data_IF_986161252864
#
_entry.id   IF_986161252864
#
_cell.length_a   1.000
_cell.length_b   1.000
_cell.length_c   1.000
_cell.angle_alpha   90.00
_cell.angle_beta   90.00
_cell.angle_gamma   90.00
#
_symmetry.space_group_name_H-M   'P 1'
#
loop_
_entity.id
_entity.type
_entity.pdbx_description
1 polymer ?
#
# COMPACT_ATOMS: atom_id res chain seq x y z
N UNK A 1 -11.99 23.37 -16.87
CA UNK A 1 -10.72 23.63 -16.18
C UNK A 1 -10.59 22.72 -14.87
N UNK A 2 -9.30 22.27 -15.04
CA UNK A 2 -8.76 21.64 -13.39
C UNK A 2 -8.37 22.63 -12.50
N UNK A 3 -8.08 21.89 -11.32
CA UNK A 3 -7.37 22.84 -10.37
C UNK A 3 -6.76 22.37 -9.57
N UNK A 4 -6.16 22.19 -8.65
CA UNK A 4 -4.78 21.51 -7.98
C UNK A 4 -5.89 21.38 -6.46
N UNK A 5 -5.66 20.45 -5.75
CA UNK A 5 -6.79 20.21 -5.10
C UNK A 5 -6.63 21.05 -3.92
N UNK A 6 -5.50 21.86 -2.86
CA UNK A 6 -5.45 22.64 -2.10
C UNK A 6 -6.61 23.63 -2.81
N UNK A 7 -6.72 24.00 -4.07
CA UNK A 7 -7.90 25.31 -4.17
C UNK A 7 -9.03 24.74 -4.30
N UNK A 8 -9.29 23.64 -4.79
CA UNK A 8 -10.64 22.96 -4.32
C UNK A 8 -11.16 23.02 -3.23
N UNK A 9 -10.12 22.71 -1.87
CA UNK A 9 -10.22 22.34 -0.71
C UNK A 9 -10.81 23.77 -0.21
N UNK A 10 -9.73 25.05 -0.47
CA UNK A 10 -10.09 26.36 -0.18
C UNK A 10 -11.70 26.74 -0.49
N UNK A 11 -12.04 26.45 -1.93
CA UNK A 11 -13.12 26.70 -2.46
C UNK A 11 -14.21 26.09 -1.87
N UNK A 12 -14.20 25.05 -1.17
CA UNK A 12 -15.40 24.43 -0.45
C UNK A 12 -15.55 25.36 0.58
N UNK A 13 -14.14 24.96 1.30
CA UNK A 13 -14.09 25.85 2.92
C UNK A 13 -14.78 26.98 2.61
N UNK A 14 -14.55 27.73 1.62
CA UNK A 14 -14.91 29.39 1.73
C UNK A 14 -16.21 29.55 1.69
N UNK A 15 -17.21 27.95 0.54
CA UNK A 15 -18.62 27.92 0.61
C UNK A 15 -19.50 27.67 1.74
N UNK A 16 -18.38 27.30 2.49
CA UNK A 16 -18.92 26.30 4.27
C UNK A 16 -19.30 27.75 5.34
N UNK A 17 -18.38 28.97 5.14
CA UNK A 17 -18.44 30.12 5.38
C UNK A 17 -17.35 30.74 6.08
N UNK A 18 -16.19 29.69 5.91
CA UNK A 18 -15.10 30.48 6.56
C UNK A 18 -14.02 30.50 5.34
N UNK A 19 -13.42 31.85 4.93
CA UNK A 19 -13.51 33.11 3.95
C UNK A 19 -11.45 32.95 4.43
N UNK A 20 -11.10 32.21 3.77
CA UNK A 20 -9.51 32.16 4.16
C UNK A 20 -9.15 32.32 2.83
N UNK A 21 -8.49 32.64 2.49
CA UNK A 21 -7.45 32.79 0.58
C UNK A 21 -5.92 32.46 0.82
N UNK A 22 -5.72 31.83 0.02
CA UNK A 22 -4.13 31.15 -0.37
C UNK A 22 -3.61 31.57 -1.65
N UNK A 23 -3.05 32.27 -1.99
CA UNK A 23 -2.49 32.32 -3.43
C UNK A 23 -1.34 31.32 -3.76
N UNK A 24 -0.62 30.51 -2.89
CA UNK A 24 0.73 29.93 -3.09
C UNK A 24 0.44 28.99 -2.32
N UNK A 25 0.77 27.52 -2.33
CA UNK A 25 1.12 26.94 -1.25
C UNK A 25 2.25 26.75 -0.40
N UNK A 26 3.24 27.97 -0.52
CA UNK A 26 4.19 28.49 0.47
C UNK A 26 3.46 29.35 1.51
N UNK A 27 2.25 29.95 1.42
CA UNK A 27 1.56 30.18 2.23
C UNK A 27 0.83 29.48 3.23
N UNK A 28 0.43 27.99 2.98
CA UNK A 28 0.29 26.89 3.60
C UNK A 28 1.11 26.73 4.28
N UNK A 29 2.70 26.28 3.78
CA UNK A 29 3.56 25.19 4.71
C UNK A 29 3.87 26.92 5.61
N UNK A 30 3.83 28.01 5.16
CA UNK A 30 4.15 29.45 6.29
C UNK A 30 3.28 29.06 7.33
N UNK A 31 1.68 28.77 7.35
CA UNK A 31 1.06 28.38 8.26
C UNK A 31 1.38 27.26 9.33
N UNK A 32 1.38 26.06 7.77
CA UNK A 32 2.23 24.73 9.07
C UNK A 32 3.13 25.17 9.99
N UNK A 33 4.17 25.95 9.65
CA UNK A 33 5.56 25.71 10.17
C UNK A 33 5.40 26.90 11.69
N UNK A 34 4.34 27.46 11.40
CA UNK A 34 3.98 28.29 12.99
C UNK A 34 3.32 27.84 13.70
N UNK A 35 2.92 26.47 13.34
CA UNK A 35 1.91 25.53 14.02
C UNK A 35 2.23 23.91 14.63
N UNK A 36 3.33 23.69 14.05
CA UNK A 36 4.00 22.21 14.01
C UNK A 36 5.52 22.52 14.19
N UNK A 37 6.13 22.34 15.57
CA UNK A 37 6.98 23.04 15.62
C UNK A 37 8.24 22.27 14.91
N UNK A 38 7.79 20.71 14.73
CA UNK A 38 9.23 19.74 13.59
C UNK A 38 9.51 20.74 12.61
N UNK A 39 8.69 21.38 12.15
CA UNK A 39 8.79 22.06 10.57
C UNK A 39 8.90 23.84 10.63
N UNK A 40 9.34 24.14 11.93
CA UNK A 40 9.39 25.75 12.13
C UNK A 40 11.14 26.25 11.44
N UNK A 41 11.71 25.59 10.83
CA UNK A 41 12.70 25.82 9.48
C UNK A 41 12.42 25.88 8.25
N UNK A 42 11.04 25.03 7.86
CA UNK A 42 11.17 24.41 6.59
C UNK A 42 10.37 25.88 5.87
N UNK A 43 10.90 26.57 4.89
CA UNK A 43 10.34 27.18 3.85
C UNK A 43 10.66 26.59 2.29
N UNK A 44 9.98 27.64 1.41
CA UNK A 44 9.93 27.50 0.38
C UNK A 44 11.61 28.18 -0.52
N UNK A 45 11.82 28.56 0.14
CA UNK A 45 13.11 29.30 -0.16
C UNK A 45 14.68 28.13 0.15
N UNK A 46 14.51 27.89 1.93
CA UNK A 46 15.43 26.81 1.54
C UNK A 46 15.23 25.44 0.86
N UNK A 47 13.85 24.92 0.77
CA UNK A 47 13.78 23.34 -0.02
C UNK A 47 13.85 23.72 -1.56
N UNK A 48 14.12 24.90 -1.86
CA UNK A 48 14.35 25.30 -3.26
C UNK A 48 16.36 24.77 -3.43
N UNK A 49 16.93 25.43 -2.40
CA UNK A 49 18.37 24.90 -2.91
C UNK A 49 18.40 23.64 -2.44
N UNK A 50 17.98 23.24 -0.96
CA UNK A 50 17.80 21.97 -0.85
C UNK A 50 17.22 20.71 0.17
N UNK A 51 17.57 19.68 -0.18
CA UNK A 51 16.33 18.86 0.58
C UNK A 51 16.56 19.04 2.19
N UNK A 52 15.83 18.99 2.67
CA UNK A 52 15.75 19.35 4.28
C UNK A 52 15.06 18.10 4.54
N UNK A 53 16.10 17.23 6.04
CA UNK A 53 15.46 16.31 6.80
C UNK A 53 13.95 16.92 8.02
N UNK A 54 13.00 16.63 8.30
CA UNK A 54 12.29 17.05 9.18
C UNK A 54 12.99 16.10 10.51
N UNK A 55 12.90 16.36 11.83
CA UNK A 55 12.39 17.64 12.18
C UNK A 55 13.34 18.91 12.05
N UNK A 56 12.94 20.26 11.85
CA UNK A 56 13.48 21.07 11.34
C UNK A 56 13.18 22.16 11.75
N UNK A 57 13.39 22.37 13.35
CA UNK A 57 12.77 23.42 14.48
C UNK A 57 12.90 24.86 14.35
N UNK A 58 14.02 25.16 13.48
CA UNK A 58 14.20 26.86 13.39
C UNK A 58 15.16 27.15 12.16
N UNK A 59 15.26 27.87 11.68
CA UNK A 59 15.71 28.90 10.39
C UNK A 59 17.25 28.49 10.68
N UNK A 60 17.38 28.18 11.02
CA UNK A 60 19.47 28.08 11.52
C UNK A 60 19.49 26.91 11.53
N UNK A 61 18.29 25.80 11.84
CA UNK A 61 18.79 24.38 12.01
C UNK A 61 19.27 23.99 10.66
N UNK A 62 19.84 22.71 10.12
CA UNK A 62 20.42 22.41 9.01
C UNK A 62 19.27 20.95 8.44
N UNK A 63 18.15 20.86 9.91
CA UNK A 63 17.62 19.45 9.40
C UNK A 63 18.22 18.65 10.01
N UNK A 64 17.70 17.43 10.48
CA UNK A 64 17.89 16.63 11.09
C UNK A 64 18.15 14.92 10.36
N UNK A 65 19.28 14.26 10.12
CA UNK A 65 19.79 13.64 9.37
C UNK A 65 19.33 12.34 9.69
N UNK A 66 19.32 12.12 11.23
CA UNK A 66 19.03 10.91 11.75
C UNK A 66 18.69 10.81 13.12
N UNK A 67 17.74 9.80 13.69
CA UNK A 67 16.77 10.76 15.29
C UNK A 67 17.69 9.96 16.29
N UNK A 68 17.11 10.31 17.64
CA UNK A 68 17.65 9.54 18.71
C UNK A 68 19.35 9.35 19.10
N UNK A 69 20.70 10.75 18.74
CA UNK A 69 21.66 10.51 18.32
C UNK A 69 22.36 10.88 20.08
N UNK A 70 21.27 11.11 20.46
CA UNK A 70 21.64 11.76 21.96
C UNK A 70 20.76 11.49 23.07
N UNK A 71 19.50 10.59 22.73
CA UNK A 71 18.79 10.22 23.88
C UNK A 71 17.29 9.67 22.78
N UNK A 72 16.58 8.81 23.57
CA UNK A 72 15.55 8.29 22.60
C UNK A 72 14.76 9.31 22.87
N UNK A 73 13.64 9.79 22.05
CA UNK A 73 12.67 11.08 22.40
C UNK A 73 11.88 10.88 23.49
N UNK A 74 11.15 9.81 24.40
CA UNK A 74 10.67 9.29 24.98
C UNK A 74 11.38 9.22 26.72
N UNK A 75 13.05 9.90 26.53
CA UNK A 75 13.88 9.75 27.71
C UNK A 75 14.76 8.38 27.23
N UNK A 76 13.98 7.17 27.58
CA UNK A 76 14.98 5.97 27.70
C UNK A 76 14.28 4.99 26.60
N UNK A 77 14.50 3.92 26.16
CA UNK A 77 14.20 3.18 25.25
C UNK A 77 12.98 1.91 26.19
N UNK A 78 11.95 1.70 25.51
CA UNK A 78 10.93 1.19 26.09
C UNK A 78 11.33 -0.64 25.61
N UNK A 79 11.17 -1.60 26.26
CA UNK A 79 11.40 -3.11 26.05
C UNK A 79 9.73 -3.23 26.18
N UNK A 80 9.38 -3.91 25.36
CA UNK A 80 8.22 -4.45 25.60
C UNK A 80 7.77 -5.70 25.26
N UNK A 81 7.52 -6.80 26.34
CA UNK A 81 6.99 -8.33 25.63
C UNK A 81 6.23 -8.18 25.04
N UNK A 82 5.91 -9.24 24.02
CA UNK A 82 5.01 -9.54 22.81
C UNK A 82 5.00 -11.26 22.77
N UNK A 83 3.56 -11.94 22.93
CA UNK A 83 3.55 -13.10 22.85
C UNK A 83 2.73 -13.43 21.50
N UNK A 84 3.43 -14.23 20.70
CA UNK A 84 2.83 -14.24 19.41
C UNK A 84 1.37 -14.76 19.33
N UNK A 85 0.93 -14.58 18.43
CA UNK A 85 -0.62 -14.58 18.06
C UNK A 85 -0.81 -15.22 15.80
N UNK A 86 -1.47 -16.04 16.05
CA UNK A 86 -1.80 -16.25 14.38
C UNK A 86 -2.63 -15.11 13.55
N UNK A 87 -2.49 -15.19 12.75
CA UNK A 87 -3.09 -14.06 11.25
C UNK A 87 -4.33 -14.58 12.03
N UNK A 88 -5.47 -13.86 11.73
CA UNK A 88 -7.13 -13.50 12.37
C UNK A 88 -7.67 -14.26 11.03
N UNK A 89 -7.22 -14.75 9.54
CA UNK A 89 -7.78 -15.79 9.33
C UNK A 89 -6.49 -16.88 8.70
N UNK A 90 -6.88 -18.27 9.27
CA UNK A 90 -6.12 -19.45 8.76
C UNK A 90 -6.47 -20.31 7.38
N UNK A 91 -5.75 -20.60 6.71
CA UNK A 91 -6.18 -21.58 5.68
C UNK A 91 -7.17 -22.66 6.50
N UNK A 92 -8.23 -23.60 5.62
CA UNK A 92 -8.74 -24.65 6.57
C UNK A 92 -9.84 -25.62 5.12
N UNK A 93 -10.14 -26.76 5.41
CA UNK A 93 -10.67 -27.31 4.88
C UNK A 93 -11.34 -26.66 3.28
N UNK A 94 -11.56 -25.74 3.12
CA UNK A 94 -12.51 -24.93 2.37
C UNK A 94 -11.79 -23.78 1.27
N UNK A 95 -11.28 -23.20 2.18
CA UNK A 95 -9.98 -23.11 1.65
C UNK A 95 -8.45 -22.74 2.07
N UNK A 96 -7.94 -23.93 1.40
CA UNK A 96 -6.83 -24.64 1.73
C UNK A 96 -5.42 -23.93 1.52
N UNK A 97 -5.65 -22.45 0.72
CA UNK A 97 -4.70 -22.22 0.30
C UNK A 97 -4.19 -20.80 1.14
N UNK A 98 -2.74 -20.51 1.75
CA UNK A 98 -2.35 -18.91 2.18
C UNK A 98 -2.55 -18.20 1.24
N UNK A 99 -3.26 -17.16 1.06
CA UNK A 99 -3.19 -15.86 -0.20
C UNK A 99 -2.71 -14.73 0.77
N UNK A 100 -1.53 -14.34 -0.36
CA UNK A 100 -0.69 -12.79 0.07
C UNK A 100 -0.39 -11.82 -1.28
N UNK A 101 -0.58 -10.85 -0.90
CA UNK A 101 -0.68 -9.35 -1.71
C UNK A 101 0.12 -8.60 -1.69
N UNK A 102 0.70 -8.53 -3.07
CA UNK A 102 2.05 -7.48 -3.16
C UNK A 102 2.32 -6.27 -4.30
N UNK A 103 3.15 -6.16 -4.31
CA UNK A 103 3.72 -5.28 -5.91
C UNK A 103 4.53 -5.79 -6.57
N UNK A 104 4.31 -5.04 -8.24
CA UNK A 104 5.48 -5.64 -9.11
C UNK A 104 6.48 -4.42 -9.08
N UNK A 105 7.45 -4.12 -9.60
CA UNK A 105 8.56 -3.64 -10.37
C UNK A 105 7.47 -1.90 -11.31
N UNK A 106 6.86 -2.39 -12.18
CA UNK A 106 6.21 -1.90 -13.23
C UNK A 106 4.58 -1.21 -12.88
N UNK A 107 4.30 -1.21 -12.08
CA UNK A 107 3.05 -0.80 -11.39
C UNK A 107 3.04 -0.10 -10.22
N UNK A 108 2.31 1.15 -10.26
CA UNK A 108 2.08 1.40 -8.64
C UNK A 108 0.60 1.25 -8.14
N UNK A 109 0.19 1.07 -6.99
CA UNK A 109 -1.19 1.35 -6.91
C UNK A 109 -1.66 0.76 -7.45
N UNK A 110 -2.80 1.73 -7.68
CA UNK A 110 -3.99 1.18 -8.58
C UNK A 110 -3.47 1.63 -10.11
N UNK A 111 -2.87 1.80 -10.57
CA UNK A 111 -2.40 1.92 -11.77
C UNK A 111 -2.85 3.11 -12.56
N UNK A 112 -3.12 4.02 -12.00
CA UNK A 112 -4.29 4.85 -12.42
C UNK A 112 -3.44 6.37 -13.35
N UNK A 113 -2.06 6.10 -12.96
CA UNK A 113 -1.06 6.85 -13.74
C UNK A 113 -0.26 6.00 -14.75
N UNK A 114 0.23 4.85 -14.10
CA UNK A 114 1.05 3.95 -14.43
C UNK A 114 0.38 2.85 -15.28
N UNK A 115 -0.59 2.58 -15.43
CA UNK A 115 -1.78 2.13 -16.33
C UNK A 115 -1.93 2.79 -18.09
N UNK A 116 -1.41 3.89 -17.82
CA UNK A 116 -1.51 4.99 -18.73
C UNK A 116 -0.37 4.87 -19.82
N UNK A 117 0.74 4.18 -19.07
CA UNK A 117 1.90 3.86 -19.82
C UNK A 117 2.17 2.72 -20.71
N UNK A 118 1.91 2.67 -22.34
CA UNK A 118 1.99 2.19 -23.04
C UNK A 118 3.14 1.22 -22.75
N UNK A 119 4.43 1.58 -22.64
CA UNK A 119 5.81 0.63 -22.29
C UNK A 119 5.88 0.17 -21.28
N UNK A 120 4.71 -0.07 -20.04
CA UNK A 120 5.11 -0.33 -19.19
C UNK A 120 3.58 -1.88 -18.82
N UNK A 121 2.65 -1.31 -19.48
CA UNK A 121 1.61 -2.56 -20.18
C UNK A 121 2.08 -3.45 -20.86
N UNK A 122 2.91 -3.43 -21.79
CA UNK A 122 3.82 -4.41 -22.47
C UNK A 122 4.48 -5.66 -21.81
N UNK A 123 4.89 -5.08 -20.78
CA UNK A 123 5.70 -5.89 -19.42
C UNK A 123 5.33 -6.29 -18.34
N UNK A 124 3.84 -6.24 -18.04
CA UNK A 124 2.71 -6.20 -16.99
C UNK A 124 1.40 -5.80 -17.49
N UNK A 125 0.69 -6.47 -18.32
CA UNK A 125 -0.14 -6.30 -18.36
C UNK A 125 -1.81 -6.62 -17.98
N UNK A 126 -1.87 -7.99 -17.18
CA UNK A 126 -3.11 -8.08 -16.89
C UNK A 126 -2.42 -8.63 -15.57
N UNK A 127 -3.91 -8.79 -14.87
CA UNK A 127 -3.57 -9.83 -13.54
C UNK A 127 -3.12 -11.00 -13.77
N UNK A 128 -2.28 -11.57 -12.62
CA UNK A 128 -2.15 -13.25 -11.99
C UNK A 128 -1.66 -13.15 -10.96
N UNK A 129 -1.86 -14.91 -10.58
CA UNK A 129 -1.85 -15.31 -8.91
C UNK A 129 -0.38 -16.44 -9.57
N UNK A 130 0.29 -16.42 -8.64
CA UNK A 130 1.61 -17.02 -8.48
C UNK A 130 1.21 -18.01 -7.66
N UNK A 131 1.38 -19.52 -7.98
CA UNK A 131 1.99 -21.19 -7.77
C UNK A 131 2.98 -21.67 -7.57
N UNK A 132 3.22 -22.13 -6.97
CA UNK A 132 4.39 -23.40 -6.86
C UNK A 132 4.38 -24.39 -8.27
N UNK A 133 5.42 -24.96 -8.45
CA UNK A 133 5.17 -25.50 -9.24
C UNK A 133 4.59 -27.13 -8.89
N UNK A 134 5.31 -27.43 -8.05
CA UNK A 134 4.11 -28.72 -7.22
C UNK A 134 3.17 -28.45 -6.85
N UNK A 135 2.46 -27.30 -6.35
CA UNK A 135 1.45 -27.31 -6.06
C UNK A 135 0.46 -26.91 -7.61
N UNK A 136 0.88 -26.88 -8.46
CA UNK A 136 0.12 -26.21 -9.71
C UNK A 136 -0.01 -28.30 -10.27
N UNK A 137 1.21 -28.96 -10.16
CA UNK A 137 1.03 -30.13 -10.90
C UNK A 137 -0.08 -30.75 -9.63
N UNK A 138 -0.27 -30.71 -8.54
CA UNK A 138 -0.77 -31.84 -8.06
C UNK A 138 -2.66 -31.27 -8.18
N UNK A 139 -2.88 -29.79 -8.72
CA UNK A 139 -3.96 -29.46 -9.20
C UNK A 139 -4.18 -29.56 -10.56
N UNK A 140 -3.48 -30.45 -11.35
CA UNK A 140 -3.41 -30.55 -12.71
C UNK A 140 -3.41 -28.93 -13.25
N UNK A 141 -2.69 -27.59 -13.01
CA UNK A 141 -3.10 -26.78 -13.48
C UNK A 141 -1.59 -26.43 -14.51
N UNK A 142 -1.84 -24.97 -15.48
CA UNK A 142 -0.76 -25.31 -16.68
C UNK A 142 -0.39 -23.50 -15.98
N UNK A 143 0.46 -23.23 -16.72
CA UNK A 143 1.07 -22.01 -16.95
C UNK A 143 0.26 -20.88 -17.25
N UNK A 144 0.62 -20.01 -17.32
CA UNK A 144 -1.27 -19.09 -18.29
C UNK A 144 -2.61 -19.35 -18.34
N UNK A 145 -2.88 -20.45 -17.52
CA UNK A 145 -4.21 -21.11 -17.55
C UNK A 145 -5.05 -20.26 -16.60
N UNK A 146 -6.18 -20.07 -17.06
CA UNK A 146 -7.32 -18.67 -16.38
C UNK A 146 -7.70 -19.97 -15.00
N UNK A 147 -7.81 -19.33 -13.92
CA UNK A 147 -8.33 -20.33 -12.99
C UNK A 147 -9.12 -19.48 -12.24
N UNK A 148 -10.48 -19.47 -11.22
CA UNK A 148 -10.89 -18.73 -10.49
C UNK A 148 -10.39 -18.95 -9.02
N UNK A 149 -10.14 -17.54 -8.39
CA UNK A 149 -9.89 -17.87 -6.91
C UNK A 149 -11.03 -17.30 -5.53
N UNK A 150 -11.10 -18.21 -4.95
CA UNK A 150 -12.35 -17.86 -4.53
C UNK A 150 -11.96 -17.75 -2.62
N UNK A 151 -12.61 -16.79 -2.08
CA UNK A 151 -12.07 -16.40 -0.66
C UNK A 151 -13.90 -16.32 0.17
N UNK A 152 -13.82 -16.46 1.53
CA UNK A 152 -15.74 -16.28 2.27
C UNK A 152 -16.22 -14.97 1.78
N UNK A 153 -15.35 -14.05 1.05
CA UNK A 153 -15.97 -12.47 0.50
C UNK A 153 -16.16 -12.60 -0.94
N UNK A 154 -15.72 -13.43 -1.73
CA UNK A 154 -15.95 -13.76 -2.89
C UNK A 154 -15.11 -14.20 -4.06
N UNK A 155 -14.93 -14.27 -4.95
CA UNK A 155 -13.89 -14.34 -6.38
C UNK A 155 -13.82 -13.65 -7.48
N UNK A 156 -12.84 -13.96 -8.02
CA UNK A 156 -11.92 -13.08 -9.00
C UNK A 156 -11.63 -14.54 -9.85
N UNK A 157 -11.19 -14.10 -10.98
CA UNK A 157 -10.83 -14.85 -12.40
C UNK A 157 -9.53 -13.97 -12.65
N UNK A 158 -8.60 -14.49 -12.82
CA UNK A 158 -7.32 -14.64 -12.81
C UNK A 158 -6.48 -15.77 -13.91
N UNK A 159 -4.95 -15.56 -14.07
CA UNK A 159 -4.27 -15.79 -15.02
C UNK A 159 -3.48 -16.71 -14.23
N UNK A 160 -2.68 -18.32 -14.31
CA UNK A 160 -1.62 -18.82 -13.80
C UNK A 160 -0.40 -18.11 -13.70
N UNK A 161 0.43 -18.18 -13.19
CA UNK A 161 2.18 -17.83 -13.16
C UNK A 161 2.54 -18.91 -12.35
N UNK A 162 3.21 -19.67 -13.04
CA UNK A 162 4.08 -20.91 -12.41
C UNK A 162 5.04 -20.57 -11.63
N UNK A 163 5.89 -20.53 -10.70
CA UNK A 163 7.53 -19.95 -10.55
C UNK A 163 7.73 -20.69 -8.94
N UNK A 164 8.82 -20.94 -8.93
CA UNK A 164 9.74 -21.92 -8.01
C UNK A 164 10.43 -20.41 -6.71
N UNK A 165 9.64 -19.40 -7.23
CA UNK A 165 9.85 -18.38 -5.57
C UNK A 165 9.14 -18.52 -4.11
N UNK A 166 7.67 -19.43 -4.84
CA UNK A 166 6.76 -18.99 -3.46
C UNK A 166 6.29 -20.57 -2.75
N UNK A 167 6.12 -21.04 -1.65
CA UNK A 167 6.34 -21.92 -1.32
C UNK A 167 4.97 -23.23 -1.61
N UNK A 168 5.06 -23.88 -1.29
CA UNK A 168 3.84 -25.01 -1.14
C UNK A 168 2.64 -24.08 -0.20
N UNK A 169 1.48 -24.55 -0.81
CA UNK A 169 -0.11 -23.89 -0.24
C UNK A 169 0.07 -22.11 -0.11
N UNK A 170 0.99 -21.61 -0.59
CA UNK A 170 1.09 -20.21 -0.86
C UNK A 170 0.88 -19.60 -1.88
N UNK A 171 0.08 -18.67 -1.96
CA UNK A 171 -0.55 -18.31 -3.57
C UNK A 171 0.01 -16.64 -3.51
N UNK A 172 0.29 -15.66 -4.24
CA UNK A 172 0.85 -14.42 -4.04
C UNK A 172 0.04 -13.84 -5.61
N UNK A 173 -0.15 -12.72 -4.87
CA UNK A 173 -1.06 -11.43 -6.57
C UNK A 173 -0.50 -10.14 -6.14
N UNK A 174 -0.45 -9.69 -7.42
CA UNK A 174 -0.11 -8.31 -7.51
C UNK A 174 -1.55 -7.74 -6.95
N UNK A 175 -1.62 -6.86 -6.24
CA UNK A 175 -3.13 -6.27 -6.10
C UNK A 175 -3.40 -4.69 -7.27
N UNK A 176 -2.58 -4.65 -8.41
CA UNK A 176 -2.36 -3.69 -9.15
C UNK A 176 -3.96 -3.82 -10.24
N UNK A 177 -4.61 -4.64 -10.54
CA UNK A 177 -4.98 -4.59 -11.76
C UNK A 177 -6.98 -4.38 -11.18
N UNK A 178 -7.14 -4.11 -11.87
CA UNK A 178 -9.03 -3.56 -11.52
C UNK A 178 -9.87 -5.15 -11.88
N UNK A 179 -9.48 -5.45 -12.88
CA UNK A 179 -9.66 -6.88 -13.74
C UNK A 179 -9.44 -8.31 -12.69
N UNK A 180 -8.78 -8.03 -11.57
CA UNK A 180 -7.99 -9.16 -11.31
C UNK A 180 -8.37 -8.60 -9.57
N UNK A 181 -9.38 -7.61 -9.45
CA UNK A 181 -8.74 -7.47 -7.92
C UNK A 181 -8.80 -7.82 -6.94
N UNK A 182 -7.16 -8.27 -6.27
CA UNK A 182 -7.19 -9.39 -5.22
C UNK A 182 -7.25 -8.77 -4.09
N UNK A 183 -7.65 -6.97 -3.02
CA UNK A 183 -8.00 -6.96 -2.45
C UNK A 183 -9.46 -7.38 -1.96
N UNK A 184 -10.31 -7.54 -3.05
CA UNK A 184 -11.53 -8.45 -3.08
C UNK A 184 -11.57 -10.13 -2.02
N UNK A 185 -10.14 -10.05 -1.92
CA UNK A 185 -9.91 -12.05 -1.70
C UNK A 185 -9.52 -11.76 0.22
N UNK A 186 -9.23 -10.71 0.35
CA UNK A 186 -8.74 -10.45 1.58
C UNK A 186 -9.64 -10.43 2.53
N UNK A 187 -9.20 -10.48 4.41
CA UNK A 187 -10.05 -10.26 5.35
C UNK A 187 -10.16 -8.75 5.50
N UNK A 188 -11.03 -8.76 6.37
CA UNK A 188 -11.39 -7.39 6.83
C UNK A 188 -11.28 -6.83 8.41
N UNK A 189 -10.24 -8.36 8.97
CA UNK A 189 -9.89 -8.18 10.34
C UNK A 189 -9.05 -6.76 10.16
N UNK A 190 -8.84 -6.16 11.33
CA UNK A 190 -7.95 -5.00 11.38
C UNK A 190 -7.30 -4.88 12.68
N UNK A 191 -5.99 -4.59 12.81
CA UNK A 191 -5.04 -4.25 13.88
C UNK A 191 -5.73 -3.64 15.09
N UNK A 192 -5.77 -4.28 16.13
CA UNK A 192 -6.64 -3.27 17.17
C UNK A 192 -6.17 -1.93 17.44
N UNK A 193 -4.64 -1.84 17.90
CA UNK A 193 -4.17 -0.22 17.69
C UNK A 193 -3.98 0.56 16.52
N UNK A 194 -4.04 0.41 15.56
CA UNK A 194 -3.81 1.23 14.10
C UNK A 194 -4.63 0.93 13.53
N UNK A 195 -5.30 0.12 13.82
CA UNK A 195 -6.52 -0.18 12.48
C UNK A 195 -6.22 -0.60 11.06
N UNK A 196 -4.98 -1.15 10.84
CA UNK A 196 -4.62 -1.32 9.97
C UNK A 196 -4.61 -2.93 9.40
N UNK A 197 -5.30 -2.97 8.01
CA UNK A 197 -5.98 -4.03 7.70
C UNK A 197 -4.81 -5.02 7.43
N UNK A 198 -5.37 -6.61 7.82
CA UNK A 198 -4.28 -7.74 7.63
C UNK A 198 -4.65 -8.18 6.29
N UNK A 199 -3.88 -7.42 5.27
CA UNK A 199 -3.89 -7.97 3.88
C UNK A 199 -2.34 -9.06 3.10
N UNK A 200 -1.82 -9.51 3.96
CA UNK A 200 -0.80 -10.58 4.05
C UNK A 200 -1.18 -12.13 3.90
N UNK A 201 -2.44 -12.16 4.80
CA UNK A 201 -3.14 -13.64 5.36
C UNK A 201 -4.28 -13.45 4.74
N UNK A 202 -4.91 -14.59 4.05
CA UNK A 202 -6.23 -14.62 3.58
C UNK A 202 -6.27 -16.20 3.04
N UNK A 203 -7.52 -16.69 3.73
CA UNK A 203 -7.48 -18.10 3.32
C UNK A 203 -8.23 -18.09 1.96
N UNK A 204 -7.88 -18.88 0.59
CA UNK A 204 -8.37 -18.83 -0.41
C UNK A 204 -8.33 -20.22 -0.94
N UNK A 205 -9.18 -20.54 -2.23
CA UNK A 205 -9.41 -21.67 -2.88
C UNK A 205 -8.90 -20.97 -4.49
N UNK A 206 -7.97 -22.36 -4.94
CA UNK A 206 -8.42 -22.05 -6.32
C UNK A 206 -8.80 -23.25 -7.24
N UNK A 207 -9.38 -22.94 -8.08
CA UNK A 207 -10.07 -24.30 -9.34
C UNK A 207 -9.92 -23.82 -10.78
N UNK A 208 -10.00 -24.67 -11.49
CA UNK A 208 -9.85 -24.69 -12.88
C UNK A 208 -11.68 -24.07 -13.21
N UNK A 209 -11.38 -23.22 -14.30
CA UNK A 209 -12.33 -22.56 -15.01
C UNK A 209 -13.20 -23.76 -16.21
N UNK A 210 -14.29 -24.48 -15.46
CA UNK A 210 -15.33 -25.40 -16.68
C UNK A 210 -14.65 -26.11 -15.99
N UNK A 211 -14.53 -27.14 -14.79
CA UNK A 211 -14.36 -28.26 -14.22
C UNK A 211 -15.83 -28.13 -13.42
#
# INVERSE_FOLDING_TARGET
DSKPDWQILMDLMNRLGYNKKYLHPSEIMEEIRTVVPQYGGITYDRIEEEGIQWPCPDLEHPGTKYLHKSAIARGRGLFMPVDHRDSAELADSEYPFIFTTGRILYHYHTRTMTGRVEGLNKISSESYVEISEVTANKLGITDGEKVRLASRRGEIITRVKITDIIDENVLFMPFHFAEGAANYLTNTELDSIAKIPELKVAAVRIEKIGS
#
